data_IF_739095841352
#
_entry.id   IF_739095841352
#
_cell.length_a   1.000
_cell.length_b   1.000
_cell.length_c   1.000
_cell.angle_alpha   90.00
_cell.angle_beta   90.00
_cell.angle_gamma   90.00
#
_symmetry.space_group_name_H-M   'P 1'
#
loop_
_entity.id
_entity.type
_entity.pdbx_description
1 polymer ?
#
# COMPACT_ATOMS: atom_id res chain seq x y z
N UNK A 1 -17.99 -15.41 2.16
CA UNK A 1 -17.48 -14.17 3.47
C UNK A 1 -16.55 -12.88 2.63
N UNK A 2 -16.83 -12.06 3.14
CA UNK A 2 -16.35 -10.47 2.57
C UNK A 2 -14.35 -11.31 2.15
N UNK A 3 -14.03 -10.54 1.34
CA UNK A 3 -12.43 -10.38 1.24
C UNK A 3 -12.56 -9.52 0.82
N UNK A 4 -10.94 -8.44 0.93
CA UNK A 4 -10.80 -7.40 0.14
C UNK A 4 -9.63 -8.25 -0.71
N UNK A 5 -8.32 -8.00 -0.26
CA UNK A 5 -7.31 -9.05 -1.17
C UNK A 5 -7.15 -10.40 -0.97
N UNK A 6 -6.80 -11.13 -2.48
CA UNK A 6 -6.81 -12.62 -3.16
C UNK A 6 -6.10 -12.53 -4.07
N UNK A 7 -4.96 -14.03 -4.14
CA UNK A 7 -3.97 -14.25 -4.94
C UNK A 7 -4.32 -15.69 -5.09
N UNK A 8 -3.93 -16.04 -6.03
CA UNK A 8 -3.99 -17.41 -6.55
C UNK A 8 -2.61 -17.71 -6.54
N UNK A 9 -1.85 -18.79 -5.47
CA UNK A 9 -0.91 -19.44 -5.59
C UNK A 9 -0.55 -20.16 -7.02
N UNK A 10 0.97 -20.73 -6.82
CA UNK A 10 1.36 -21.39 -7.28
C UNK A 10 1.27 -23.39 -7.59
N UNK A 11 -0.19 -23.69 -6.20
CA UNK A 11 -0.05 -24.56 -5.78
C UNK A 11 -1.70 -24.90 -5.94
N UNK A 12 -2.35 -23.57 -6.82
CA UNK A 12 -3.56 -23.17 -6.95
C UNK A 12 -4.66 -23.10 -6.15
N UNK A 13 -3.76 -22.74 -4.82
CA UNK A 13 -5.17 -22.87 -3.24
C UNK A 13 -5.00 -21.05 -3.84
N UNK A 14 -6.14 -20.27 -3.11
CA UNK A 14 -6.63 -18.94 -2.92
C UNK A 14 -5.83 -18.77 -1.83
N UNK A 15 -4.88 -17.60 -1.27
CA UNK A 15 -5.13 -16.86 -0.07
C UNK A 15 -5.87 -15.61 -0.39
N UNK A 16 -6.62 -15.20 1.11
CA UNK A 16 -7.06 -14.40 1.10
C UNK A 16 -7.04 -13.53 2.11
N UNK A 17 -7.22 -11.73 2.71
CA UNK A 17 -7.74 -11.55 3.62
C UNK A 17 -9.16 -11.27 3.46
N UNK A 18 -9.60 -11.43 4.75
CA UNK A 18 -11.16 -11.49 5.03
C UNK A 18 -11.63 -11.47 6.66
N UNK A 19 -13.05 -10.77 6.60
CA UNK A 19 -13.11 -10.00 7.85
C UNK A 19 -13.32 -11.27 9.42
N UNK A 20 -12.75 -10.97 10.32
CA UNK A 20 -12.45 -11.49 11.40
C UNK A 20 -12.44 -10.95 13.20
N UNK A 21 -12.57 -11.58 13.61
CA UNK A 21 -12.68 -10.66 15.33
C UNK A 21 -13.56 -9.80 15.74
N UNK A 22 -13.17 -8.92 16.25
CA UNK A 22 -13.79 -7.66 17.03
C UNK A 22 -13.74 -6.78 16.91
N UNK A 23 -14.28 -5.81 15.62
CA UNK A 23 -14.24 -4.88 15.00
C UNK A 23 -14.30 -3.31 15.88
N UNK A 24 -14.68 -3.12 16.75
CA UNK A 24 -15.26 -1.77 17.73
C UNK A 24 -14.14 -0.90 18.13
N UNK A 25 -13.00 -1.34 17.62
CA UNK A 25 -11.33 -0.43 18.42
C UNK A 25 -10.32 0.63 17.35
N UNK A 26 -11.01 -0.40 16.06
CA UNK A 26 -9.99 0.08 15.02
C UNK A 26 -11.11 1.25 14.11
N UNK A 27 -11.02 2.02 13.52
CA UNK A 27 -11.64 3.13 12.29
C UNK A 27 -10.61 3.43 11.18
N UNK A 28 -11.39 3.34 10.35
CA UNK A 28 -10.96 3.44 8.70
C UNK A 28 -11.76 2.44 8.28
N UNK A 29 -11.22 2.57 6.68
CA UNK A 29 -11.54 1.33 5.17
C UNK A 29 -10.62 0.29 5.67
N UNK A 30 -10.83 -0.85 5.03
CA UNK A 30 -9.98 -1.83 5.15
C UNK A 30 -9.77 -2.94 5.98
N UNK A 31 -10.66 -3.04 6.82
CA UNK A 31 -10.38 -3.61 8.08
C UNK A 31 -10.97 -5.04 7.56
N UNK A 32 -10.01 -6.41 7.85
CA UNK A 32 -10.18 -7.80 8.12
C UNK A 32 -9.69 -8.33 9.26
N UNK A 33 -9.27 -8.34 9.70
CA UNK A 33 -8.32 -8.50 11.15
C UNK A 33 -8.11 -10.71 10.23
N UNK A 34 -8.12 -11.21 9.63
CA UNK A 34 -7.86 -12.50 9.49
C UNK A 34 -7.53 -12.78 8.09
N UNK A 35 -6.69 -13.87 7.63
CA UNK A 35 -6.31 -14.53 6.32
C UNK A 35 -6.38 -15.91 6.41
N UNK A 36 -7.25 -16.28 5.16
CA UNK A 36 -7.31 -17.50 4.81
C UNK A 36 -6.46 -17.91 3.54
N UNK A 37 -6.21 -19.35 3.76
CA UNK A 37 -6.06 -20.53 2.36
C UNK A 37 -6.78 -21.16 1.92
N UNK A 38 -7.40 -21.40 1.10
CA UNK A 38 -8.52 -22.57 0.55
C UNK A 38 -8.04 -23.24 -0.55
N UNK A 39 -8.42 -24.19 -0.87
CA UNK A 39 -7.65 -25.40 -1.69
C UNK A 39 -9.03 -25.12 -3.08
N UNK A 40 -8.40 -25.91 -3.93
CA UNK A 40 -9.36 -26.06 -5.34
C UNK A 40 -10.70 -26.36 -4.94
N UNK A 41 -10.51 -27.46 -4.03
CA UNK A 41 -11.73 -28.36 -3.67
C UNK A 41 -13.11 -27.41 -2.26
N UNK A 42 -12.39 -26.25 -2.24
CA UNK A 42 -13.01 -25.08 -1.45
C UNK A 42 -12.83 -25.37 0.09
N UNK A 43 -11.86 -26.69 0.52
CA UNK A 43 -11.57 -26.69 1.89
C UNK A 43 -10.52 -25.22 2.61
N UNK A 44 -11.07 -25.02 3.42
CA UNK A 44 -10.00 -23.86 4.39
C UNK A 44 -8.96 -24.91 4.02
N UNK A 45 -7.72 -24.73 4.36
CA UNK A 45 -6.31 -25.55 4.54
C UNK A 45 -5.73 -25.06 5.41
N UNK A 46 -6.01 -23.52 5.41
CA UNK A 46 -5.04 -22.87 6.23
C UNK A 46 -6.04 -21.57 7.17
N UNK A 47 -5.60 -21.09 8.28
CA UNK A 47 -6.01 -19.85 8.63
C UNK A 47 -5.21 -18.85 9.77
N UNK A 48 -5.23 -17.66 9.56
CA UNK A 48 -4.61 -16.81 10.90
C UNK A 48 -5.04 -15.37 11.13
N UNK A 49 -5.29 -15.30 12.38
CA UNK A 49 -6.46 -14.29 12.94
C UNK A 49 -5.41 -13.39 13.79
N UNK A 50 -4.97 -12.19 13.65
CA UNK A 50 -4.38 -11.07 14.40
C UNK A 50 -5.50 -9.47 14.23
N UNK A 51 -5.74 -10.06 15.42
CA UNK A 51 -7.06 -8.57 15.90
C UNK A 51 -6.97 -8.76 17.35
N UNK A 52 -6.60 -7.81 17.64
CA UNK A 52 -7.12 -7.81 19.27
C UNK A 52 -6.93 -5.90 19.93
N UNK A 53 -6.65 -5.71 21.21
CA UNK A 53 -7.00 -4.59 21.24
C UNK A 53 -5.69 -3.27 20.64
N UNK A 54 -4.83 -3.84 20.90
CA UNK A 54 -3.47 -3.10 19.71
C UNK A 54 -3.26 -3.04 18.36
N UNK A 55 -3.59 -4.04 17.60
CA UNK A 55 -3.01 -4.69 16.47
C UNK A 55 -4.63 -5.08 15.70
N UNK A 56 -4.79 -4.52 14.36
CA UNK A 56 -5.60 -5.66 13.59
C UNK A 56 -5.22 -5.25 11.97
N UNK A 57 -5.01 -6.73 11.35
CA UNK A 57 -4.49 -6.90 9.59
C UNK A 57 -6.08 -6.01 9.05
N UNK A 58 -5.24 -5.37 7.74
CA UNK A 58 -6.24 -4.65 7.29
C UNK A 58 -5.46 -4.84 5.78
N UNK A 59 -6.70 -4.52 4.72
CA UNK A 59 -5.92 -3.88 3.58
C UNK A 59 -5.56 -5.15 2.47
N UNK A 60 -4.42 -5.48 2.51
CA UNK A 60 -3.27 -5.98 1.47
C UNK A 60 -2.71 -6.80 2.36
N UNK A 61 -2.36 -7.97 1.22
CA UNK A 61 -1.34 -8.94 1.71
C UNK A 61 -0.33 -8.91 0.53
N UNK A 62 0.80 -9.64 1.22
CA UNK A 62 1.66 -10.02 -0.29
C UNK A 62 2.20 -11.42 0.34
N UNK A 63 1.98 -12.90 -0.44
CA UNK A 63 2.76 -14.13 -0.60
C UNK A 63 4.17 -13.82 -1.04
N UNK A 64 5.11 -14.08 0.11
CA UNK A 64 6.26 -14.35 -0.73
C UNK A 64 7.04 -15.65 -1.69
N UNK A 65 7.75 -15.70 -2.21
CA UNK A 65 7.96 -16.63 -2.79
C UNK A 65 8.63 -17.55 -1.92
N UNK A 66 9.37 -17.14 -0.49
CA UNK A 66 9.59 -18.42 0.13
C UNK A 66 8.68 -19.26 0.90
N UNK A 67 7.39 -18.82 0.73
CA UNK A 67 5.76 -19.16 1.43
C UNK A 67 5.03 -18.48 2.56
N UNK A 68 6.57 -17.26 2.65
CA UNK A 68 6.07 -16.23 4.34
C UNK A 68 4.77 -15.48 3.80
N UNK A 69 4.14 -14.80 4.64
CA UNK A 69 2.98 -13.89 3.71
C UNK A 69 3.24 -12.49 4.39
N UNK A 70 3.47 -11.59 3.56
CA UNK A 70 3.50 -10.07 4.44
C UNK A 70 1.74 -9.40 4.76
N UNK A 71 2.08 -8.76 5.75
CA UNK A 71 0.73 -8.72 5.59
C UNK A 71 0.54 -7.04 6.65
N UNK A 72 0.10 -5.94 6.32
CA UNK A 72 -0.44 -4.57 6.47
C UNK A 72 -1.24 -4.65 7.72
N UNK A 73 -0.95 -4.26 8.86
CA UNK A 73 -1.70 -4.27 10.04
C UNK A 73 -1.14 -2.72 10.81
N UNK A 74 -2.61 -2.34 11.53
CA UNK A 74 -3.39 -0.92 12.09
C UNK A 74 -2.56 -1.54 13.63
N UNK A 75 -1.81 -1.03 13.72
CA UNK A 75 -1.34 -0.49 14.97
C UNK A 75 -1.47 0.87 15.86
N UNK A 76 -2.30 0.64 17.38
CA UNK A 76 -2.81 1.73 18.24
C UNK A 76 -1.76 1.68 19.22
N UNK A 77 -1.35 3.35 19.09
CA UNK A 77 -0.67 3.82 20.30
C UNK A 77 -1.38 4.60 21.11
N UNK A 78 -0.86 4.58 22.23
CA UNK A 78 -1.67 5.39 23.39
C UNK A 78 -1.21 6.71 23.52
N UNK A 79 -2.26 8.10 24.35
CA UNK A 79 -2.15 9.68 23.75
C UNK A 79 -0.50 9.29 24.74
N UNK A 80 -0.35 8.63 25.72
CA UNK A 80 0.97 9.00 25.98
C UNK A 80 2.13 8.51 25.13
N UNK A 81 1.97 7.87 24.70
CA UNK A 81 3.54 7.38 23.35
C UNK A 81 3.02 7.97 22.28
N UNK A 82 2.08 8.47 21.92
CA UNK A 82 2.30 9.76 20.60
C UNK A 82 2.57 11.02 21.19
N UNK A 83 2.27 11.64 22.56
CA UNK A 83 3.08 12.55 23.43
C UNK A 83 4.69 12.70 23.22
N UNK A 84 4.78 11.10 24.05
CA UNK A 84 5.86 11.31 23.80
C UNK A 84 7.01 10.73 23.02
N UNK A 85 7.09 10.94 21.20
CA UNK A 85 7.09 10.98 20.45
C UNK A 85 6.71 12.37 19.41
N UNK A 86 6.30 13.20 20.22
CA UNK A 86 5.75 14.72 19.97
C UNK A 86 4.67 15.04 19.33
N UNK A 87 4.22 13.99 19.41
CA UNK A 87 2.63 14.59 18.30
C UNK A 87 2.03 15.70 19.03
N UNK A 88 1.59 16.73 17.89
CA UNK A 88 0.40 17.69 18.60
C UNK A 88 -0.56 16.69 18.86
N UNK A 89 -0.82 17.26 19.96
CA UNK A 89 -2.74 16.98 20.89
C UNK A 89 -3.51 17.23 19.46
N UNK A 90 -3.76 18.02 19.17
CA UNK A 90 -4.69 19.08 18.62
C UNK A 90 -5.08 17.76 17.17
N UNK A 91 -4.02 17.33 16.86
CA UNK A 91 -4.07 16.67 15.96
C UNK A 91 -4.29 15.10 16.38
N UNK A 92 -4.44 14.64 17.72
CA UNK A 92 -4.86 13.09 17.78
C UNK A 92 -6.27 13.17 18.18
N UNK A 93 -6.96 12.79 17.26
CA UNK A 93 -8.82 12.19 17.78
C UNK A 93 -9.28 11.44 18.72
N UNK A 94 -10.24 11.94 19.97
CA UNK A 94 -10.36 11.58 21.27
C UNK A 94 -9.12 10.57 21.51
N UNK A 95 -8.34 10.84 22.10
CA UNK A 95 -6.92 10.08 22.66
C UNK A 95 -6.82 8.80 21.55
N UNK A 96 -6.94 8.65 20.46
CA UNK A 96 -6.62 7.76 20.03
C UNK A 96 -5.47 7.84 18.31
N UNK A 97 -4.49 7.25 18.90
CA UNK A 97 -3.59 7.40 17.43
C UNK A 97 -2.99 6.07 16.71
N UNK A 98 -3.54 5.76 15.25
CA UNK A 98 -3.50 4.86 14.71
C UNK A 98 -2.72 4.83 13.42
N UNK A 99 -1.42 4.21 13.04
CA UNK A 99 -0.21 4.13 12.74
C UNK A 99 -0.69 2.60 11.58
N UNK A 100 0.54 2.51 10.40
CA UNK A 100 0.79 0.81 10.17
C UNK A 100 1.61 0.36 10.90
N UNK A 101 2.20 -0.95 10.86
CA UNK A 101 2.94 -1.59 10.42
C UNK A 101 3.16 -2.88 9.37
N UNK A 102 4.55 -3.45 9.48
CA UNK A 102 4.42 -4.56 8.44
C UNK A 102 4.47 -6.04 9.19
N UNK A 103 4.14 -6.71 9.14
CA UNK A 103 4.57 -8.32 9.96
C UNK A 103 4.90 -9.17 8.54
N UNK A 104 6.07 -9.83 8.37
CA UNK A 104 6.40 -11.24 7.80
C UNK A 104 5.72 -12.30 8.85
N UNK A 105 4.74 -13.50 8.13
CA UNK A 105 4.39 -14.53 8.84
C UNK A 105 4.74 -15.57 8.50
N UNK A 106 5.65 -16.48 8.96
CA UNK A 106 5.55 -17.79 8.22
C UNK A 106 4.28 -18.64 8.81
N UNK A 107 3.16 -19.39 8.13
CA UNK A 107 2.27 -20.10 7.99
C UNK A 107 2.59 -21.67 9.27
N UNK A 108 1.74 -21.70 10.00
CA UNK A 108 1.66 -22.94 10.94
C UNK A 108 0.45 -23.50 9.83
N UNK A 109 0.37 -24.66 9.53
CA UNK A 109 -0.66 -25.63 8.98
C UNK A 109 -0.75 -26.24 10.15
N UNK A 110 -2.31 -26.89 10.47
CA UNK A 110 -3.49 -25.98 9.42
C UNK A 110 -4.01 -24.48 10.35
N UNK A 111 -3.35 -23.83 11.26
CA UNK A 111 -3.88 -22.77 11.98
C UNK A 111 -2.69 -21.81 12.49
N UNK A 112 -2.56 -20.78 12.13
CA UNK A 112 -1.50 -20.03 13.28
C UNK A 112 -0.26 -19.44 12.35
N UNK A 113 0.55 -19.08 13.15
CA UNK A 113 2.08 -18.56 12.44
C UNK A 113 3.01 -18.09 13.37
N UNK A 114 4.09 -17.88 12.93
CA UNK A 114 5.73 -17.21 13.46
C UNK A 114 5.57 -15.77 12.92
N UNK A 115 5.52 -14.86 13.49
CA UNK A 115 5.84 -13.69 13.30
C UNK A 115 7.42 -13.34 12.96
N UNK A 116 8.39 -13.63 11.96
CA UNK A 116 9.59 -13.84 11.81
C UNK A 116 10.12 -12.61 11.10
N UNK A 117 9.08 -11.26 10.77
CA UNK A 117 9.91 -10.10 10.77
C UNK A 117 8.78 -8.73 10.96
N UNK A 118 9.17 -7.68 11.75
CA UNK A 118 8.37 -6.39 11.43
C UNK A 118 9.05 -5.39 11.38
N UNK A 119 8.42 -4.39 10.95
CA UNK A 119 9.17 -3.29 9.94
C UNK A 119 7.19 -2.18 10.73
N UNK A 120 7.74 -0.85 11.41
CA UNK A 120 6.95 -0.05 11.93
C UNK A 120 7.02 1.22 11.74
N UNK A 121 6.10 2.54 10.83
CA UNK A 121 6.06 3.69 10.56
C UNK A 121 6.48 4.06 11.80
N UNK A 122 6.37 4.07 13.15
CA UNK A 122 6.31 4.99 14.34
C UNK A 122 7.94 4.87 14.63
N UNK A 123 8.32 3.62 14.37
CA UNK A 123 10.61 3.72 14.84
C UNK A 123 10.91 4.95 13.31
N UNK A 124 9.81 5.05 12.27
CA UNK A 124 11.05 6.19 11.57
C UNK A 124 10.28 7.72 11.44
N UNK A 125 9.71 8.34 12.52
CA UNK A 125 9.10 9.50 12.83
C UNK A 125 10.10 10.73 12.95
N UNK A 126 10.00 11.74 12.08
CA UNK A 126 10.62 13.34 12.51
C UNK A 126 9.16 14.11 13.00
N UNK A 127 9.78 14.98 13.85
CA UNK A 127 9.12 16.42 14.13
C UNK A 127 9.74 17.17 14.69
N UNK A 128 9.27 18.74 14.30
CA UNK A 128 9.70 20.10 14.48
C UNK A 128 8.71 20.78 15.66
N UNK A 129 8.26 20.28 16.27
CA UNK A 129 7.11 20.58 16.88
C UNK A 129 7.41 20.70 18.61
N UNK A 130 8.23 19.58 19.41
CA UNK A 130 8.84 19.73 20.23
C UNK A 130 10.01 19.21 20.65
N UNK A 131 10.72 20.24 20.97
CA UNK A 131 12.14 20.18 20.90
C UNK A 131 12.58 19.84 21.98
N UNK A 132 11.86 19.42 22.60
CA UNK A 132 12.54 18.42 23.93
C UNK A 132 12.41 16.85 24.01
N UNK A 133 11.86 16.57 22.50
CA UNK A 133 11.84 15.19 22.64
C UNK A 133 12.88 14.43 21.62
N UNK A 134 13.34 13.00 21.43
CA UNK A 134 14.35 12.15 20.81
C UNK A 134 14.09 12.79 19.35
N UNK A 135 13.23 12.67 18.29
CA UNK A 135 13.57 12.78 17.31
C UNK A 135 12.96 14.22 17.12
N UNK A 136 12.99 15.12 17.69
CA UNK A 136 13.20 16.61 17.03
C UNK A 136 14.26 16.61 16.21
N UNK A 137 13.56 17.37 14.56
CA UNK A 137 15.13 17.36 14.18
C UNK A 137 14.05 18.36 12.77
N UNK A 138 15.29 18.82 12.15
CA UNK A 138 14.59 19.53 10.54
C UNK A 138 13.75 19.00 9.71
N UNK A 139 12.82 18.85 9.32
CA UNK A 139 12.08 18.07 8.51
C UNK A 139 12.27 17.83 6.88
N UNK A 140 13.03 18.73 6.19
CA UNK A 140 13.55 19.31 5.42
C UNK A 140 14.96 18.50 5.36
N UNK A 141 15.92 17.85 5.94
CA UNK A 141 17.06 17.55 6.21
C UNK A 141 16.77 15.54 6.14
N UNK A 142 15.74 15.37 6.89
CA UNK A 142 15.26 14.57 6.87
C UNK A 142 14.34 13.25 5.96
N UNK A 143 14.47 13.64 4.69
CA UNK A 143 13.73 12.56 3.82
C UNK A 143 13.27 11.50 3.65
N UNK A 144 14.05 10.62 4.62
CA UNK A 144 13.52 9.12 4.69
C UNK A 144 13.21 9.43 5.79
N UNK A 145 12.81 9.81 6.69
CA UNK A 145 12.22 10.21 7.83
C UNK A 145 10.24 10.18 7.54
N UNK A 146 9.18 10.50 8.35
CA UNK A 146 8.18 10.86 8.48
C UNK A 146 7.72 11.68 9.25
N UNK A 147 7.14 12.67 8.70
CA UNK A 147 6.85 14.01 9.40
C UNK A 147 5.54 13.50 10.46
N UNK A 148 5.59 13.20 11.73
CA UNK A 148 4.15 12.63 12.74
C UNK A 148 3.47 13.55 12.84
N UNK A 149 3.61 15.13 12.59
CA UNK A 149 2.78 16.29 12.18
C UNK A 149 1.92 16.64 11.18
N UNK A 150 2.93 15.90 9.85
CA UNK A 150 2.18 16.37 8.96
C UNK A 150 0.64 16.19 8.73
N UNK A 151 -0.04 17.20 8.15
CA UNK A 151 -1.53 17.42 8.16
C UNK A 151 -1.77 17.95 6.65
N UNK A 152 -0.94 17.86 5.83
CA UNK A 152 -1.49 18.38 4.89
C UNK A 152 -2.59 18.20 3.82
N UNK A 153 -3.34 19.07 3.05
CA UNK A 153 -4.25 18.39 2.02
C UNK A 153 -5.78 18.80 3.00
N UNK A 154 -6.65 18.81 2.55
CA UNK A 154 -8.15 18.67 2.44
C UNK A 154 -8.21 17.10 3.30
N UNK A 155 -8.13 17.28 4.58
CA UNK A 155 -8.66 15.45 5.20
C UNK A 155 -10.43 14.73 4.18
N UNK A 156 -9.62 13.44 3.95
CA UNK A 156 -10.38 12.65 3.26
C UNK A 156 -10.65 12.42 4.19
N UNK A 157 -12.02 12.70 4.80
CA UNK A 157 -13.08 11.46 5.51
C UNK A 157 -13.11 12.15 6.80
N UNK A 158 -13.91 12.59 7.02
CA UNK A 158 -13.77 13.32 8.51
C UNK A 158 -14.17 12.46 10.29
N UNK A 159 -13.94 10.95 9.86
CA UNK A 159 -14.10 10.17 11.08
C UNK A 159 -12.95 9.87 11.76
N UNK A 160 -12.51 11.24 12.54
CA UNK A 160 -11.46 11.77 13.49
C UNK A 160 -10.20 10.86 13.13
N UNK A 161 -9.29 11.77 13.02
CA UNK A 161 -7.79 11.51 12.66
C UNK A 161 -7.32 10.70 13.76
N UNK A 162 -7.56 9.72 13.33
CA UNK A 162 -6.85 8.51 14.02
C UNK A 162 -6.70 7.57 13.29
N UNK A 163 -6.65 7.59 11.93
CA UNK A 163 -5.75 6.32 11.19
C UNK A 163 -4.72 7.25 10.19
N UNK A 164 -3.52 7.80 10.67
CA UNK A 164 -2.49 8.54 10.62
C UNK A 164 -2.02 8.00 9.10
N UNK A 165 -1.28 6.91 8.56
CA UNK A 165 -0.97 6.93 7.42
C UNK A 165 -1.79 5.92 6.56
N UNK A 166 -2.28 4.90 7.09
CA UNK A 166 -3.63 4.48 5.95
C UNK A 166 -2.86 3.66 4.94
N UNK A 167 -1.65 2.66 5.21
CA UNK A 167 -1.44 1.73 4.10
C UNK A 167 -2.25 0.94 3.49
N UNK A 168 -1.80 0.93 2.01
CA UNK A 168 -3.74 0.27 1.45
C UNK A 168 -3.09 -1.08 0.53
N UNK A 169 -2.26 -0.91 0.00
CA UNK A 169 -0.77 -2.10 -0.68
C UNK A 169 0.14 -1.95 -0.89
N UNK A 170 0.40 -3.66 -0.26
CA UNK A 170 2.00 -4.17 -0.25
C UNK A 170 2.14 -4.88 -1.78
N UNK A 171 3.68 -4.83 -2.51
CA UNK A 171 4.08 -5.27 -3.05
C UNK A 171 5.43 -5.65 -2.70
N UNK A 172 6.21 -6.73 -3.41
CA UNK A 172 7.49 -7.18 -3.42
C UNK A 172 8.06 -7.37 -4.46
N UNK A 173 9.92 -6.95 -4.40
CA UNK A 173 10.42 -6.96 -5.51
C UNK A 173 11.62 -7.91 -4.62
N UNK A 174 11.80 -9.22 -5.77
CA UNK A 174 12.45 -10.07 -4.85
C UNK A 174 14.15 -9.87 -5.42
N UNK A 175 14.55 -9.15 -6.67
CA UNK A 175 15.75 -8.75 -6.93
C UNK A 175 16.52 -7.76 -5.84
N UNK A 176 15.93 -6.76 -5.49
CA UNK A 176 16.38 -5.85 -4.73
C UNK A 176 15.83 -6.12 -3.07
N UNK A 177 15.29 -7.04 -2.76
CA UNK A 177 14.14 -7.32 -1.70
C UNK A 177 14.15 -6.61 -0.71
N UNK A 178 13.07 -5.22 -1.71
CA UNK A 178 12.39 -4.46 -1.20
C UNK A 178 10.82 -4.42 -1.43
N UNK A 179 10.14 -3.67 -0.35
CA UNK A 179 8.65 -3.46 -0.30
C UNK A 179 8.19 -2.03 -0.75
N UNK A 180 7.42 -2.06 -1.78
CA UNK A 180 7.05 -1.03 -2.80
C UNK A 180 5.26 -0.62 -1.55
N UNK A 181 5.05 0.28 -0.88
CA UNK A 181 4.05 0.11 -0.23
C UNK A 181 3.00 2.01 -0.79
N UNK A 182 2.21 1.66 -0.56
CA UNK A 182 0.93 2.97 -1.01
C UNK A 182 0.49 3.66 0.30
N UNK A 183 0.72 4.75 0.53
CA UNK A 183 -0.31 5.37 2.22
C UNK A 183 -0.65 6.25 1.87
N UNK A 184 -2.21 6.55 1.51
CA UNK A 184 -3.16 6.83 0.87
C UNK A 184 -3.24 7.65 1.88
N UNK A 185 -3.44 7.94 3.24
CA UNK A 185 -4.11 8.58 3.75
C UNK A 185 -2.42 10.16 3.62
N UNK A 186 -1.66 9.90 3.08
CA UNK A 186 -0.39 10.69 3.07
C UNK A 186 0.04 10.81 1.96
N UNK A 187 -0.63 10.71 0.34
CA UNK A 187 -0.53 11.15 -0.24
C UNK A 187 0.97 10.24 -1.20
N UNK A 188 1.47 8.83 -0.60
CA UNK A 188 2.71 8.97 -0.92
C UNK A 188 2.71 7.47 -0.99
N UNK A 189 3.75 6.89 -1.96
CA UNK A 189 4.12 5.47 -2.36
C UNK A 189 5.59 5.73 -1.36
N UNK A 190 6.27 4.61 -0.58
CA UNK A 190 7.34 4.54 -0.23
C UNK A 190 8.04 3.27 -1.09
N UNK A 191 9.50 3.03 -0.93
CA UNK A 191 10.18 1.98 -0.35
C UNK A 191 10.92 1.52 0.38
N UNK A 192 10.91 0.61 1.18
CA UNK A 192 11.89 0.46 2.21
C UNK A 192 12.42 -1.26 1.64
N UNK A 193 13.55 -1.24 2.96
CA UNK A 193 14.71 -2.79 2.83
C UNK A 193 14.05 -3.44 3.34
N UNK A 194 13.71 -4.79 3.06
CA UNK A 194 12.53 -5.70 3.38
C UNK A 194 14.29 -6.97 3.89
N UNK A 195 15.49 -7.08 3.25
CA UNK A 195 16.49 -7.54 3.53
C UNK A 195 17.13 -7.85 5.01
N UNK A 196 16.49 -6.62 5.87
CA UNK A 196 16.65 -6.33 7.32
C UNK A 196 16.53 -7.41 8.44
N UNK A 197 17.45 -7.62 9.51
CA UNK A 197 16.37 -8.36 10.77
C UNK A 197 14.99 -7.11 11.51
N UNK A 198 14.65 -7.91 12.13
CA UNK A 198 13.54 -6.56 12.83
C UNK A 198 14.50 -5.71 13.53
N UNK A 199 14.90 -6.12 14.24
CA UNK A 199 15.85 -5.37 14.77
C UNK A 199 16.42 -4.21 13.91
N UNK A 200 17.13 -4.07 13.32
CA UNK A 200 17.28 -3.28 11.95
C UNK A 200 16.07 -2.47 11.35
N UNK A 201 14.78 -3.32 10.87
CA UNK A 201 14.63 -2.43 10.96
C UNK A 201 13.35 -1.81 11.53
N UNK A 202 13.82 -1.83 12.46
CA UNK A 202 13.24 -0.70 14.07
C UNK A 202 14.24 0.33 14.24
N UNK A 203 15.60 0.41 13.29
CA UNK A 203 16.36 1.76 13.52
C UNK A 203 17.09 2.34 11.86
N UNK A 204 17.60 3.31 12.14
CA UNK A 204 18.27 3.59 10.96
C UNK A 204 19.84 3.40 10.30
N UNK A 205 20.26 1.77 11.03
CA UNK A 205 21.19 1.27 9.97
C UNK A 205 21.03 -0.08 9.68
N UNK A 206 21.42 -0.44 8.96
CA UNK A 206 21.42 -2.16 8.57
C UNK A 206 20.86 -2.34 7.38
N UNK A 207 20.53 -3.93 6.68
CA UNK A 207 20.07 -4.26 5.80
C UNK A 207 21.32 -3.96 4.37
N UNK A 208 20.35 -4.37 3.47
CA UNK A 208 21.75 -4.33 2.27
C UNK A 208 21.87 -2.62 1.93
N UNK A 209 20.73 -1.87 1.99
CA UNK A 209 20.95 -0.44 1.80
C UNK A 209 21.80 0.28 3.12
N UNK A 210 21.82 0.15 4.00
CA UNK A 210 22.88 0.60 5.26
C UNK A 210 21.41 1.44 6.19
N UNK A 211 20.00 1.24 5.58
CA UNK A 211 19.52 2.40 6.57
C UNK A 211 18.48 2.06 7.25
N UNK A 212 18.92 0.62 7.74
CA UNK A 212 18.19 -0.01 8.35
C UNK A 212 16.45 0.07 7.32
N UNK A 213 15.25 0.35 8.48
CA UNK A 213 13.87 0.59 8.07
C UNK A 213 13.45 1.88 7.51
N UNK A 214 14.51 2.88 7.35
CA UNK A 214 14.17 4.37 6.73
C UNK A 214 13.92 3.90 5.43
N UNK A 215 12.82 5.11 5.06
CA UNK A 215 12.23 5.35 3.76
C UNK A 215 13.51 5.42 2.51
N UNK A 216 13.71 4.55 1.47
CA UNK A 216 14.45 4.60 0.60
C UNK A 216 14.12 5.28 -0.95
N UNK A 217 13.09 5.24 -0.96
CA UNK A 217 12.44 6.27 -1.80
C UNK A 217 10.84 7.17 -1.50
N UNK A 218 10.57 7.38 -2.14
CA UNK A 218 9.18 8.24 -2.01
C UNK A 218 8.64 9.02 -2.64
N UNK A 219 7.33 9.57 -3.20
CA UNK A 219 7.08 10.05 -4.30
C UNK A 219 5.57 10.18 -3.85
N UNK A 220 5.09 11.21 -4.18
CA UNK A 220 3.63 11.36 -4.47
C UNK A 220 3.00 12.74 -3.58
N UNK A 221 3.94 13.24 -2.68
CA UNK A 221 3.57 14.35 -2.13
C UNK A 221 4.70 15.28 -1.52
N UNK A 222 4.93 15.71 -1.81
CA UNK A 222 6.73 16.43 -1.41
C UNK A 222 6.41 17.48 -0.16
N UNK A 223 5.00 18.05 -0.07
CA UNK A 223 5.17 18.58 1.09
C UNK A 223 5.75 17.97 2.39
N UNK A 224 5.16 16.83 2.88
CA UNK A 224 5.24 15.70 4.38
C UNK A 224 7.24 15.91 4.65
N UNK A 225 8.07 15.89 3.76
CA UNK A 225 9.03 16.53 3.87
C UNK A 225 9.55 17.61 3.53
N UNK A 226 9.18 18.26 3.52
CA UNK A 226 9.14 19.81 3.31
C UNK A 226 10.01 20.21 1.98
N UNK A 227 10.23 19.47 0.85
CA UNK A 227 10.67 19.44 -0.51
C UNK A 227 9.68 20.26 -1.89
N UNK A 228 8.40 20.67 -0.78
CA UNK A 228 7.55 20.81 -2.13
C UNK A 228 6.22 21.81 -1.61
N UNK A 229 5.42 22.17 -2.34
CA UNK A 229 3.92 23.02 -1.94
C UNK A 229 2.96 21.98 -2.48
N UNK A 230 1.74 22.91 -2.27
CA UNK A 230 0.64 21.79 -2.85
C UNK A 230 0.50 21.52 -4.43
N UNK A 231 1.23 22.23 -5.28
CA UNK A 231 1.10 22.22 -6.76
C UNK A 231 2.48 20.86 -6.96
N UNK A 232 3.49 20.93 -6.73
CA UNK A 232 4.13 19.66 -6.36
C UNK A 232 3.70 18.29 -6.52
N UNK A 233 1.90 17.85 -5.58
CA UNK A 233 1.46 17.16 -5.06
C UNK A 233 0.75 16.36 -6.49
N UNK A 234 1.59 14.77 -6.61
CA UNK A 234 0.93 14.21 -7.46
C UNK A 234 -0.34 12.91 -7.11
N UNK A 235 0.31 12.37 -6.52
CA UNK A 235 -1.09 11.65 -5.16
C UNK A 235 -2.07 12.18 -4.81
N UNK A 236 -3.56 11.36 -4.44
CA UNK A 236 -4.50 12.00 -4.24
C UNK A 236 -5.25 10.58 -3.51
N UNK A 237 -5.13 9.79 -2.69
CA UNK A 237 -5.56 8.75 -1.87
C UNK A 237 -5.28 8.03 -2.75
N UNK A 238 -4.38 7.68 -3.18
CA UNK A 238 -3.64 6.62 -4.50
C UNK A 238 -4.22 4.97 -3.93
N UNK A 239 -4.16 3.63 -4.35
CA UNK A 239 -4.50 2.72 -4.32
C UNK A 239 -3.26 1.90 -4.93
N UNK A 240 -2.86 0.86 -4.60
CA UNK A 240 -2.54 -0.81 -5.49
C UNK A 240 -1.18 -0.05 -6.32
N UNK A 241 -0.14 0.67 -5.41
CA UNK A 241 1.25 0.29 -6.28
C UNK A 241 1.60 -0.66 -6.57
N UNK A 242 2.27 -0.99 -7.60
CA UNK A 242 2.66 -2.46 -8.50
C UNK A 242 3.92 -2.31 -9.14
N UNK A 243 5.05 -3.19 -8.80
CA UNK A 243 6.08 -3.29 -9.91
C UNK A 243 5.74 -3.89 -10.63
N UNK A 244 5.85 -2.71 -12.20
CA UNK A 244 5.88 -3.09 -13.35
C UNK A 244 7.73 -4.37 -13.53
N UNK A 245 7.65 -5.07 -13.30
CA UNK A 245 8.99 -6.21 -13.91
C UNK A 245 9.79 -5.77 -15.07
N UNK A 246 10.92 -5.41 -15.23
CA UNK A 246 12.20 -5.87 -16.54
C UNK A 246 12.96 -6.76 -16.20
N UNK A 247 13.48 -7.37 -17.13
CA UNK A 247 14.77 -8.30 -16.99
C UNK A 247 16.14 -7.55 -16.52
N UNK A 248 16.01 -6.33 -16.40
CA UNK A 248 17.20 -5.51 -16.00
C UNK A 248 16.11 -4.38 -15.37
N UNK A 249 16.51 -4.63 -13.22
CA UNK A 249 16.15 -3.91 -12.74
C UNK A 249 15.93 -2.76 -12.29
N UNK A 250 16.90 -2.17 -12.75
CA UNK A 250 17.44 -0.73 -12.87
C UNK A 250 16.12 0.11 -13.94
N UNK A 251 15.25 -0.83 -14.58
CA UNK A 251 14.09 -0.47 -15.52
C UNK A 251 13.05 -0.97 -15.09
N UNK A 252 12.82 -1.34 -13.79
CA UNK A 252 11.60 -1.65 -13.24
C UNK A 252 10.31 -0.24 -12.89
N UNK A 253 9.55 -0.31 -13.69
CA UNK A 253 8.49 1.04 -13.18
C UNK A 253 7.60 0.79 -12.09
N UNK A 254 7.08 1.62 -11.53
CA UNK A 254 5.72 1.32 -11.06
C UNK A 254 4.25 1.57 -11.63
N UNK A 255 3.32 1.04 -11.48
CA UNK A 255 2.22 1.57 -12.43
C UNK A 255 1.09 1.39 -10.38
N UNK A 256 0.15 2.64 -10.33
CA UNK A 256 -0.86 2.59 -9.31
C UNK A 256 -1.94 3.24 -10.03
N UNK A 257 -3.18 3.62 -8.87
CA UNK A 257 -3.99 3.42 -9.45
C UNK A 257 -4.25 4.87 -8.55
N UNK A 258 -4.40 6.28 -8.60
CA UNK A 258 -4.49 7.54 -8.55
C UNK A 258 -6.15 8.05 -8.40
N UNK A 259 -6.49 8.01 -6.85
CA UNK A 259 -8.20 8.09 -7.05
C UNK A 259 -8.49 9.27 -7.34
N UNK A 260 -7.86 10.79 -6.88
CA UNK A 260 -7.87 12.03 -7.41
C UNK A 260 -9.04 12.37 -6.67
N UNK A 261 -9.39 12.19 -4.97
CA UNK A 261 -9.65 12.84 -3.89
C UNK A 261 -9.70 14.07 -3.80
N UNK A 262 -9.77 14.95 -3.70
CA UNK A 262 -9.40 16.50 -3.57
C UNK A 262 -8.36 16.78 -4.21
N UNK A 263 -8.31 16.24 -5.31
CA UNK A 263 -7.24 17.04 -6.59
C UNK A 263 -7.86 18.29 -6.98
N UNK A 264 -7.25 19.26 -7.04
CA UNK A 264 -7.52 20.29 -7.58
C UNK A 264 -8.11 20.74 -8.37
N UNK A 265 -9.14 21.06 -8.27
CA UNK A 265 -10.25 21.15 -10.04
C UNK A 265 -11.34 20.38 -9.69
N UNK A 266 -11.50 19.79 -10.73
CA UNK A 266 -12.27 18.30 -10.69
C UNK A 266 -11.74 16.91 -9.99
N UNK A 267 -12.81 15.87 -8.90
CA UNK A 267 -12.43 15.16 -8.37
C UNK A 267 -12.51 14.21 -10.18
N UNK A 268 -11.14 13.29 -10.97
CA UNK A 268 -10.87 12.08 -11.78
C UNK A 268 -10.12 10.89 -10.74
N UNK A 269 -10.27 10.38 -11.41
CA UNK A 269 -9.00 9.41 -11.17
C UNK A 269 -8.38 9.09 -12.21
N UNK A 270 -7.37 8.50 -11.89
CA UNK A 270 -5.92 8.21 -12.67
C UNK A 270 -5.61 6.95 -13.13
N UNK A 271 -4.70 6.32 -13.79
CA UNK A 271 -3.95 5.28 -13.68
C UNK A 271 -2.58 5.88 -14.07
N UNK A 272 -1.82 5.62 -12.98
CA UNK A 272 -0.24 6.10 -13.60
C UNK A 272 0.92 5.02 -13.65
N UNK A 273 1.84 5.45 -14.37
CA UNK A 273 3.14 4.88 -14.56
C UNK A 273 4.35 5.74 -14.44
N UNK A 274 5.06 5.26 -13.37
CA UNK A 274 6.35 6.31 -13.01
C UNK A 274 7.62 5.14 -13.43
N UNK A 275 8.76 5.93 -13.35
CA UNK A 275 10.54 5.37 -13.36
C UNK A 275 11.01 5.84 -12.36
N UNK A 276 10.73 5.45 -11.19
CA UNK A 276 11.79 6.00 -9.82
C UNK A 276 13.11 5.76 -10.18
N UNK A 277 14.00 7.01 -9.92
CA UNK A 277 15.24 7.09 -10.38
C UNK A 277 16.42 6.39 -9.42
N UNK A 278 16.45 4.27 -9.81
CA UNK A 278 17.06 3.68 -9.20
C UNK A 278 17.93 3.03 -9.81
N UNK A 279 19.12 2.86 -9.61
CA UNK A 279 20.67 2.41 -10.26
C UNK A 279 20.72 0.85 -9.92
N UNK A 280 21.43 0.08 -10.70
CA UNK A 280 21.28 -1.30 -10.71
C UNK A 280 21.58 -2.03 -9.34
N UNK A 281 21.80 -1.05 -8.47
CA UNK A 281 21.93 -1.78 -7.21
C UNK A 281 21.22 -1.48 -6.28
N UNK A 282 20.12 -0.87 -7.11
CA UNK A 282 18.63 -0.38 -5.88
C UNK A 282 18.77 0.81 -4.83
N UNK A 283 19.63 1.44 -5.31
CA UNK A 283 19.82 2.78 -4.90
C UNK A 283 18.67 3.43 -5.69
N UNK A 284 18.21 4.79 -4.79
CA UNK A 284 17.79 5.85 -5.48
C UNK A 284 18.40 7.31 -4.90
N UNK A 285 18.29 7.34 -6.25
CA UNK A 285 19.16 8.99 -6.13
C UNK A 285 17.95 10.27 -5.77
N UNK A 286 18.68 11.22 -4.84
CA UNK A 286 17.88 12.59 -4.64
C UNK A 286 18.72 13.45 -4.46
N UNK A 287 18.50 14.43 -5.32
CA UNK A 287 19.22 15.62 -5.25
C UNK A 287 18.97 16.44 -4.10
N UNK A 288 20.03 17.16 -3.40
CA UNK A 288 19.75 17.76 -1.55
C UNK A 288 18.92 18.60 -2.12
N UNK A 289 18.07 19.14 -0.92
CA UNK A 289 17.48 20.04 -1.05
C UNK A 289 15.72 19.84 -1.76
N UNK A 290 15.44 19.07 -3.07
CA UNK A 290 14.84 18.64 -3.71
C UNK A 290 13.96 17.46 -3.45
N UNK A 291 12.65 17.27 -4.09
CA UNK A 291 11.97 15.97 -4.10
C UNK A 291 12.53 15.08 -4.94
N UNK A 292 12.21 13.83 -4.70
CA UNK A 292 12.29 12.34 -5.33
C UNK A 292 11.65 12.78 -6.68
N UNK A 293 12.38 12.17 -8.07
CA UNK A 293 11.95 12.42 -8.93
C UNK A 293 11.12 10.81 -9.49
N UNK A 294 10.10 11.24 -10.55
CA UNK A 294 10.30 11.37 -11.61
C UNK A 294 9.30 12.90 -10.79
N UNK A 295 9.08 14.16 -11.95
CA UNK A 295 8.24 15.52 -11.49
C UNK A 295 6.83 14.76 -12.44
N UNK A 296 6.89 13.86 -13.46
CA UNK A 296 5.45 13.51 -13.96
C UNK A 296 5.40 12.17 -14.57
N UNK A 297 4.22 11.36 -14.19
CA UNK A 297 4.32 9.81 -14.85
C UNK A 297 4.42 9.89 -16.20
N UNK A 298 5.26 9.10 -16.38
CA UNK A 298 5.92 8.40 -18.02
C UNK A 298 4.44 8.17 -18.90
N UNK A 299 3.55 7.65 -18.21
CA UNK A 299 2.03 7.22 -18.71
C UNK A 299 0.98 7.51 -17.90
N UNK A 300 0.04 7.96 -18.47
CA UNK A 300 -1.26 7.95 -17.56
C UNK A 300 -2.54 8.12 -18.54
N UNK A 301 -3.56 7.28 -17.76
CA UNK A 301 -4.61 7.21 -18.24
C UNK A 301 -5.65 7.91 -17.11
N UNK A 302 -7.06 8.10 -17.68
CA UNK A 302 -8.16 8.94 -17.14
C UNK A 302 -8.15 10.36 -16.57
N UNK A 303 -6.91 10.93 -17.24
CA UNK A 303 -7.37 12.13 -16.95
C UNK A 303 -8.45 13.15 -18.25
N UNK A 304 -8.22 13.86 -18.75
CA UNK A 304 -9.52 14.89 -19.42
C UNK A 304 -10.30 14.07 -20.51
N UNK A 305 -9.34 12.93 -21.04
CA UNK A 305 -9.92 12.43 -22.50
C UNK A 305 -10.65 11.16 -21.93
N UNK A 306 -10.37 10.65 -20.88
CA UNK A 306 -11.44 9.23 -20.12
C UNK A 306 -11.55 8.82 -18.86
N UNK A 307 -12.47 10.41 -18.62
CA UNK A 307 -12.73 10.64 -17.66
C UNK A 307 -13.22 9.48 -16.83
N UNK A 308 -12.98 9.09 -15.43
CA UNK A 308 -13.61 7.88 -14.58
C UNK A 308 -13.18 8.60 -13.24
N UNK A 309 -13.87 7.71 -12.32
CA UNK A 309 -13.44 8.49 -10.56
C UNK A 309 -14.46 6.82 -10.14
N UNK A 310 -13.19 7.03 -8.83
CA UNK A 310 -13.81 6.32 -8.03
C UNK A 310 -12.66 6.57 -7.08
N UNK A 311 -13.86 7.09 -6.20
CA UNK A 311 -12.76 7.26 -4.48
C UNK A 311 -12.18 6.82 -3.22
N UNK A 312 -12.36 5.25 -3.62
CA UNK A 312 -12.04 4.45 -2.35
C UNK A 312 -11.40 3.23 -3.56
N UNK A 313 -10.54 2.43 -3.32
CA UNK A 313 -10.47 1.02 -3.39
C UNK A 313 -9.70 1.46 -4.84
N UNK A 314 -10.02 0.21 -5.73
CA UNK A 314 -9.55 0.30 -7.22
C UNK A 314 -8.01 -0.59 -7.17
N UNK A 315 -7.66 -0.46 -8.35
CA UNK A 315 -6.36 -1.15 -8.97
C UNK A 315 -6.17 -1.33 -10.26
N UNK A 316 -5.04 -1.25 -10.25
CA UNK A 316 -4.15 -1.34 -11.82
C UNK A 316 -2.86 -2.13 -11.76
N UNK A 317 -3.00 -3.07 -12.96
CA UNK A 317 -1.60 -4.16 -13.58
C UNK A 317 -1.78 -3.92 -14.56
N UNK A 318 -0.04 -3.90 -15.02
CA UNK A 318 0.68 -3.58 -16.47
C UNK A 318 0.56 -5.21 -16.45
N UNK A 319 0.12 -5.19 -18.05
CA UNK A 319 0.34 -7.04 -18.41
C UNK A 319 1.50 -7.05 -19.65
N UNK A 320 1.83 -8.22 -19.98
CA UNK A 320 3.27 -8.62 -20.35
C UNK A 320 2.92 -8.33 -22.01
N UNK A 321 1.83 -7.83 -22.70
CA UNK A 321 1.78 -7.54 -23.98
C UNK A 321 1.50 -5.76 -23.67
N UNK A 322 1.91 -5.08 -22.56
CA UNK A 322 2.12 -3.67 -22.90
C UNK A 322 0.44 -3.22 -22.15
N UNK A 323 -0.93 -4.07 -22.44
CA UNK A 323 -1.83 -3.57 -21.73
C UNK A 323 -2.16 -3.24 -20.50
N UNK A 324 -2.76 -2.52 -20.04
CA UNK A 324 -3.60 -2.51 -18.02
C UNK A 324 -4.77 -3.02 -18.26
N UNK A 325 -4.94 -3.71 -16.84
CA UNK A 325 -6.20 -3.73 -16.92
C UNK A 325 -6.23 -2.81 -15.66
N UNK A 326 -7.78 -2.17 -15.25
CA UNK A 326 -7.82 -1.52 -14.31
C UNK A 326 -8.93 -1.18 -13.73
N UNK A 327 -9.24 -1.95 -12.44
CA UNK A 327 -10.10 -2.16 -11.47
C UNK A 327 -10.45 -0.45 -11.30
N UNK A 328 -11.87 -0.18 -12.07
CA UNK A 328 -12.85 0.95 -10.97
C UNK A 328 -13.49 0.17 -9.81
N UNK A 329 -13.17 0.70 -8.66
CA UNK A 329 -13.06 -0.29 -7.50
C UNK A 329 -15.00 0.28 -7.15
N UNK A 330 -15.30 1.51 -7.11
CA UNK A 330 -16.47 1.73 -6.00
C UNK A 330 -17.84 1.10 -7.63
N UNK A 331 -17.41 1.21 -8.75
CA UNK A 331 -18.38 0.49 -9.68
C UNK A 331 -18.46 -1.21 -10.21
N UNK A 332 -17.17 -1.60 -9.57
CA UNK A 332 -16.85 -3.38 -10.11
C UNK A 332 -16.73 -3.10 -11.38
N UNK A 333 -16.18 -2.31 -11.75
CA UNK A 333 -15.89 -1.93 -13.77
C UNK A 333 -14.57 -2.68 -14.11
N UNK A 334 -14.37 -3.61 -14.60
CA UNK A 334 -13.22 -3.99 -14.96
C UNK A 334 -13.10 -3.71 -16.53
N UNK A 335 -11.63 -3.28 -16.70
CA UNK A 335 -11.62 -2.92 -18.13
C UNK A 335 -9.77 -2.79 -18.44
N UNK A 336 -9.72 -3.29 -19.77
CA UNK A 336 -8.00 -3.39 -20.46
C UNK A 336 -7.89 -2.32 -21.52
N UNK A 337 -6.55 -1.23 -21.28
CA UNK A 337 -6.58 -0.60 -21.80
C UNK A 337 -5.12 -1.08 -23.09
N UNK A 338 -5.64 -0.30 -24.18
CA UNK A 338 -3.87 -0.93 -24.50
C UNK A 338 -2.83 0.52 -24.09
N UNK A 339 -1.63 0.67 -24.68
CA UNK A 339 -0.09 1.77 -24.50
C UNK A 339 -0.87 2.71 -25.15
N UNK A 340 -1.84 2.69 -26.19
CA UNK A 340 -2.44 3.99 -26.40
C UNK A 340 -3.68 4.14 -26.02
N UNK A 341 -4.06 3.68 -24.81
CA UNK A 341 -5.27 4.27 -24.29
C UNK A 341 -6.46 4.05 -24.99
N UNK A 342 -6.63 2.82 -25.73
CA UNK A 342 -8.03 2.11 -26.38
C UNK A 342 -8.56 1.09 -24.92
N UNK A 343 -9.71 1.28 -25.07
CA UNK A 343 -10.14 0.05 -24.30
C UNK A 343 -10.39 -1.01 -25.25
N UNK A 344 -10.10 -2.58 -25.01
CA UNK A 344 -10.64 -3.46 -25.77
C UNK A 344 -11.00 -4.49 -24.87
N UNK A 345 -11.49 -4.59 -23.80
CA UNK A 345 -12.39 -5.42 -23.22
C UNK A 345 -12.80 -4.50 -22.24
N UNK A 346 -13.99 -5.23 -21.45
CA UNK A 346 -14.58 -4.49 -20.49
C UNK A 346 -15.58 -5.74 -19.81
N UNK A 347 -15.74 -5.65 -18.31
CA UNK A 347 -16.38 -6.54 -17.18
C UNK A 347 -17.11 -5.56 -16.13
N UNK A 348 -18.15 -6.32 -16.15
CA UNK A 348 -19.33 -5.33 -15.04
C UNK A 348 -18.94 -6.77 -13.83
N UNK A 349 -18.68 -6.65 -12.58
CA UNK A 349 -18.78 -7.51 -11.89
C UNK A 349 -20.39 -7.93 -11.18
N UNK A 350 -21.00 -8.66 -11.27
CA UNK A 350 -21.75 -9.72 -11.05
C UNK A 350 -22.20 -9.76 -9.83
N UNK A 351 -21.41 -9.78 -9.11
CA UNK A 351 -21.73 -10.24 -7.14
C UNK A 351 -21.27 -9.01 -6.76
N UNK A 352 -22.50 -8.63 -6.20
CA UNK A 352 -22.46 -7.31 -5.17
C UNK A 352 -22.03 -8.16 -4.18
N UNK A 353 -21.62 -7.02 -3.08
CA UNK A 353 -21.05 -8.00 -1.80
C UNK A 353 -22.16 -7.47 -0.77
N UNK A 354 -23.49 -6.63 -0.70
CA UNK A 354 -24.31 -6.45 0.37
C UNK A 354 -25.70 -6.19 -0.27
N UNK A 355 -26.39 -6.20 0.74
CA UNK A 355 -27.49 -4.87 0.39
C UNK A 355 -27.67 -3.68 1.03
N UNK A 356 -27.39 -2.36 0.90
CA UNK A 356 -28.21 -2.02 -0.98
C UNK A 356 -26.74 -2.87 -2.07
N UNK A 357 -27.39 -3.39 -2.87
CA UNK A 357 -26.13 -4.20 -3.53
C UNK A 357 -25.08 -3.19 -4.35
N UNK A 358 -23.90 -3.06 -3.46
CA UNK A 358 -22.60 -2.50 -3.73
C UNK A 358 -21.64 -3.41 -4.39
N UNK A 359 -21.70 -2.74 -6.04
CA UNK A 359 -20.58 -3.48 -6.67
C UNK A 359 -19.38 -3.94 -6.45
N UNK A 360 -18.80 -2.80 -4.87
CA UNK A 360 -16.97 -2.57 -4.97
C UNK A 360 -16.50 -3.68 -5.09
N UNK A 361 -15.37 -3.50 -5.74
CA UNK A 361 -14.22 -4.73 -5.41
C UNK A 361 -12.59 -3.77 -5.36
N UNK A 362 -12.50 -4.67 -4.52
CA UNK A 362 -10.98 -3.67 -4.06
C UNK A 362 -9.56 -3.71 -4.16
N UNK A 363 -9.30 -5.19 -5.27
CA UNK A 363 -8.20 -5.45 -6.48
C UNK A 363 -8.46 -5.98 -7.07
N UNK A 364 -8.02 -6.33 -8.49
CA UNK A 364 -8.39 -7.39 -9.16
C UNK A 364 -6.89 -7.84 -9.93
N UNK A 365 -6.72 -8.95 -9.53
CA UNK A 365 -5.33 -9.64 -10.48
C UNK A 365 -5.43 -10.78 -11.37
N UNK A 366 -4.68 -10.21 -12.58
CA UNK A 366 -4.75 -11.11 -13.55
C UNK A 366 -2.97 -12.06 -13.37
N UNK A 367 -3.39 -13.05 -14.04
CA UNK A 367 -2.53 -14.25 -13.85
C UNK A 367 -2.40 -14.56 -15.28
N UNK A 368 -1.23 -15.53 -16.01
CA UNK A 368 -1.46 -15.98 -17.53
C UNK A 368 -1.70 -17.17 -17.59
N UNK A 369 -2.06 -17.81 -19.19
CA UNK A 369 -2.77 -18.77 -19.02
C UNK A 369 -1.86 -20.21 -18.83
N UNK A 370 -0.69 -20.03 -18.51
CA UNK A 370 0.13 -20.69 -18.61
C UNK A 370 0.64 -20.64 -16.74
N UNK A 371 -0.04 -20.07 -16.01
CA UNK A 371 0.46 -19.94 -14.59
C UNK A 371 -0.30 -21.17 -13.89
N UNK A 372 1.32 -21.75 -13.10
CA UNK A 372 0.98 -23.07 -12.34
C UNK A 372 -0.22 -23.47 -11.52
N UNK A 373 -1.19 -22.14 -10.89
CA UNK A 373 -2.12 -22.74 -10.01
C UNK A 373 -3.30 -22.57 -10.53
N UNK A 374 -3.18 -22.68 -12.34
CA UNK A 374 -4.40 -22.65 -13.46
C UNK A 374 -4.60 -23.93 -13.65
N UNK A 375 -3.63 -24.72 -13.60
CA UNK A 375 -2.95 -26.44 -13.96
C UNK A 375 -4.73 -27.46 -14.10
N UNK A 376 -5.37 -26.61 -12.78
CA UNK A 376 -7.01 -27.66 -12.76
C UNK A 376 -7.61 -26.72 -13.30
N UNK A 377 -7.77 -25.50 -14.02
CA UNK A 377 -8.54 -24.71 -14.82
C UNK A 377 -9.18 -25.49 -15.70
N UNK A 378 -10.41 -26.14 -16.06
CA UNK A 378 -11.06 -26.80 -17.63
C UNK A 378 -11.52 -25.26 -18.09
N UNK A 379 -11.12 -24.29 -19.18
CA UNK A 379 -11.71 -23.75 -20.04
C UNK A 379 -12.35 -24.36 -20.93
N UNK A 380 -13.82 -24.31 -20.96
CA UNK A 380 -14.64 -25.18 -21.79
C UNK A 380 -15.13 -24.17 -22.56
#
# INVERSE_FOLDING_TARGET
>A
MLSLSSYLLKNGSIIRSCFGGIYSLFWGGGFTGRIEMIDWDSNKVWEFEYVNLTHCLHNDIEPLPNGNILMIVWERKTLDEALAAGCNTDLIAIGRFQIDCIIELEPIYPKGGKIVWEWHVFDHIIQDYDPTKENYGVVSEHPELVDINFRGGKRIGHFLNTDFSHLNSIDYIEEYDQLLLSFRSLNEIWIIDHSTTTQEASGHIGGNYGRGGDILYRWGNPQIYDAGDEKDQQLFAQHDARWIYSDEPEKCHITLFNNGVSRPGLDYSSVEEIIPPVDENGYYYLEPGFAYEPDEPIWTYGREEHFFYSSILSSAQRLPNGNTIINNGISGCFFEVTPEKEIIWRYINRFPIMFPPFNDVFKVQWYPEDYPGLDRLVIS
#
